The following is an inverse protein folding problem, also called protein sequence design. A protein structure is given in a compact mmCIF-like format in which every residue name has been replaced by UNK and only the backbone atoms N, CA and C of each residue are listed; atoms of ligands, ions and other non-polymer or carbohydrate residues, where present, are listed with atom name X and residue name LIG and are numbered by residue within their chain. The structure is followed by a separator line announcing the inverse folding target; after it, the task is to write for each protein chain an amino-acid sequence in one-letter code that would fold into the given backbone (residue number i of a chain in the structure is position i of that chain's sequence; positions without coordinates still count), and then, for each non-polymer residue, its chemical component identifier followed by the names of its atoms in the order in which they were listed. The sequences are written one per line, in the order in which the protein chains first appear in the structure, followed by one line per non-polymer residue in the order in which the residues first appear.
data_IF_525586883280
#
_entry.id   IF_525586883280
#
_cell.length_a   1.000
_cell.length_b   1.000
_cell.length_c   1.000
_cell.angle_alpha   90.00
_cell.angle_beta   90.00
_cell.angle_gamma   90.00
#
_symmetry.space_group_name_H-M   'P 1'
#
loop_
_entity.id
_entity.type
_entity.pdbx_description
1 polymer ?
#
# COMPACT_ATOMS: atom_id res chain seq x y z
N UNK A 1 7.45 37.34 -16.97
CA UNK A 1 8.45 37.49 -16.04
C UNK A 1 7.86 36.56 -14.46
N UNK A 2 8.04 35.30 -14.18
CA UNK A 2 7.39 34.80 -13.62
C UNK A 2 8.24 34.42 -12.01
N UNK A 3 7.78 34.15 -10.98
CA UNK A 3 8.28 33.82 -9.72
C UNK A 3 9.18 32.91 -9.84
N UNK A 4 10.69 32.74 -9.75
CA UNK A 4 11.58 31.51 -9.66
C UNK A 4 11.92 31.36 -8.14
N UNK A 5 11.77 31.90 -6.93
CA UNK A 5 12.16 31.55 -5.82
C UNK A 5 11.23 31.79 -4.91
N UNK A 6 10.74 30.97 -4.26
CA UNK A 6 9.84 31.01 -3.16
C UNK A 6 9.84 30.86 -2.14
N UNK A 7 10.31 31.58 -0.55
CA UNK A 7 10.37 31.38 0.36
C UNK A 7 9.38 31.80 1.13
N UNK A 8 8.72 30.70 1.92
CA UNK A 8 7.74 30.61 2.89
C UNK A 8 8.16 29.92 4.11
N UNK A 9 9.66 29.86 4.68
CA UNK A 9 9.72 29.24 5.64
C UNK A 9 9.72 30.48 6.99
N UNK A 10 9.51 29.54 7.89
CA UNK A 10 9.52 30.42 9.60
C UNK A 10 7.77 30.95 9.78
N UNK A 11 6.80 30.38 8.77
CA UNK A 11 6.09 31.16 8.74
C UNK A 11 4.67 29.51 9.48
N UNK A 12 3.52 30.51 9.77
CA UNK A 12 2.27 29.34 10.46
C UNK A 12 1.13 28.79 9.24
N UNK A 13 1.73 28.14 8.39
CA UNK A 13 1.20 27.70 6.93
C UNK A 13 1.11 26.42 7.36
N UNK A 14 -0.23 26.15 7.64
CA UNK A 14 -0.97 24.33 7.93
C UNK A 14 -1.29 24.17 6.76
N UNK A 15 -2.11 24.76 4.75
CA UNK A 15 -2.24 23.75 4.06
C UNK A 15 -1.61 24.91 3.04
N UNK A 16 -1.84 24.46 1.68
CA UNK A 16 -1.42 25.22 0.77
C UNK A 16 -2.28 24.43 -0.32
N UNK A 17 -3.05 25.79 -0.42
CA UNK A 17 -4.70 25.81 -1.79
C UNK A 17 -3.43 25.64 -3.51
N UNK A 18 -4.94 24.81 -3.63
CA UNK A 18 -4.68 24.26 -5.36
C UNK A 18 -4.26 25.73 -6.07
N UNK A 19 -3.48 26.14 -6.62
CA UNK A 19 -2.91 27.30 -7.77
C UNK A 19 -2.29 28.18 -6.80
N UNK A 20 -2.20 27.91 -5.54
CA UNK A 20 -1.38 29.37 -4.59
C UNK A 20 0.38 29.25 -5.29
N UNK A 21 0.50 28.52 -6.07
CA UNK A 21 1.92 28.21 -6.17
C UNK A 21 1.96 28.26 -7.29
N UNK A 22 3.17 29.14 -8.35
CA UNK A 22 3.17 29.21 -9.82
C UNK A 22 4.18 28.16 -10.56
N UNK A 23 3.65 27.76 -11.18
CA UNK A 23 4.15 26.73 -11.70
C UNK A 23 5.73 26.98 -12.35
N UNK A 24 6.56 28.28 -12.67
CA UNK A 24 7.77 28.77 -12.82
C UNK A 24 8.49 28.73 -11.69
N UNK A 25 7.86 28.08 -10.43
CA UNK A 25 8.74 28.32 -9.35
C UNK A 25 10.27 26.81 -9.78
N UNK A 26 11.29 27.66 -9.43
CA UNK A 26 12.43 26.34 -9.21
C UNK A 26 13.15 26.22 -7.53
N UNK A 27 12.79 26.88 -6.58
CA UNK A 27 12.90 27.02 -5.40
C UNK A 27 11.85 27.07 -4.64
N UNK A 28 11.39 26.08 -3.67
CA UNK A 28 10.63 26.83 -2.73
C UNK A 28 10.95 26.30 -1.27
N UNK A 29 11.22 26.98 -0.23
CA UNK A 29 11.35 26.76 1.01
C UNK A 29 10.05 27.03 1.73
N UNK A 30 9.69 25.54 2.40
CA UNK A 30 8.31 25.97 3.40
C UNK A 30 8.84 24.88 4.82
N UNK A 31 10.07 25.23 4.88
CA UNK A 31 10.65 24.59 6.11
C UNK A 31 10.04 25.82 7.43
N UNK A 32 10.35 24.73 8.67
CA UNK A 32 9.66 25.50 9.70
C UNK A 32 8.12 26.27 9.79
N UNK A 33 7.26 25.65 9.41
CA UNK A 33 6.03 25.59 9.10
C UNK A 33 4.87 24.42 9.77
N UNK A 34 3.88 24.81 9.85
CA UNK A 34 3.00 23.92 10.43
C UNK A 34 2.10 23.03 9.24
N UNK A 35 2.75 22.43 8.18
CA UNK A 35 2.07 21.88 7.17
C UNK A 35 2.22 20.37 7.64
N UNK A 36 0.44 20.52 7.08
CA UNK A 36 0.08 19.00 7.76
C UNK A 36 -0.05 17.54 6.74
N UNK A 37 -0.23 18.68 5.44
CA UNK A 37 -0.27 17.53 4.52
C UNK A 37 0.60 18.06 2.94
N UNK A 38 1.00 17.85 2.12
CA UNK A 38 1.64 17.96 0.96
C UNK A 38 0.35 16.98 0.01
N UNK A 39 -0.19 18.23 -1.17
CA UNK A 39 -1.56 17.42 -2.08
C UNK A 39 -0.80 17.39 -3.30
N UNK A 40 -0.92 16.87 -4.28
CA UNK A 40 -0.91 16.35 -5.53
C UNK A 40 -1.20 17.72 -6.58
N UNK A 41 -2.44 17.86 -5.85
CA UNK A 41 -3.24 19.12 -6.79
C UNK A 41 -2.18 20.44 -6.42
N UNK A 42 -1.25 20.71 -5.79
CA UNK A 42 -0.98 21.49 -4.95
C UNK A 42 0.31 21.57 -6.17
N UNK A 43 1.48 20.68 -5.61
CA UNK A 43 3.05 20.75 -5.78
C UNK A 43 2.93 19.96 -7.26
N UNK A 44 2.24 19.33 -7.78
CA UNK A 44 2.13 18.38 -8.98
C UNK A 44 2.04 19.42 -10.62
N UNK A 45 1.48 20.67 -9.82
CA UNK A 45 1.98 21.96 -11.31
C UNK A 45 3.16 22.11 -11.54
N UNK A 46 3.98 22.10 -10.49
CA UNK A 46 5.34 22.67 -10.40
C UNK A 46 6.15 21.79 -11.26
N UNK A 47 6.55 21.85 -12.39
CA UNK A 47 7.11 20.97 -13.13
C UNK A 47 8.41 21.62 -13.52
N UNK A 48 8.90 22.90 -13.11
CA UNK A 48 10.00 23.56 -13.07
C UNK A 48 10.72 23.33 -11.72
N UNK A 49 10.14 22.78 -10.53
CA UNK A 49 10.85 22.76 -9.42
C UNK A 49 12.36 21.84 -9.16
N UNK A 50 13.36 22.32 -8.88
CA UNK A 50 15.21 21.62 -8.75
C UNK A 50 14.86 21.31 -7.01
N UNK A 51 14.52 22.60 -6.60
CA UNK A 51 15.17 22.52 -4.86
C UNK A 51 13.70 22.91 -4.13
N UNK A 52 13.61 21.63 -3.05
CA UNK A 52 12.20 21.78 -2.24
C UNK A 52 12.88 21.66 -0.90
N UNK A 53 12.87 22.59 -0.01
CA UNK A 53 13.37 22.62 1.39
C UNK A 53 12.04 22.53 2.10
N UNK A 54 11.82 21.27 2.82
CA UNK A 54 10.90 20.80 3.78
C UNK A 54 11.28 20.46 5.14
N UNK A 55 11.34 20.70 6.14
CA UNK A 55 11.03 20.34 7.65
C UNK A 55 10.08 20.65 8.33
N UNK A 56 9.56 19.60 9.16
CA UNK A 56 8.54 19.93 10.21
C UNK A 56 8.15 18.63 10.66
N UNK A 57 7.59 18.27 11.85
CA UNK A 57 7.15 17.46 12.51
C UNK A 57 5.64 17.32 12.89
N UNK A 58 4.42 18.31 12.20
CA UNK A 58 3.13 17.93 12.04
C UNK A 58 2.72 17.32 10.79
N UNK A 59 3.59 16.36 9.72
CA UNK A 59 3.30 15.64 8.66
C UNK A 59 2.09 14.59 9.08
N UNK A 60 0.54 14.75 8.41
CA UNK A 60 -0.24 12.93 8.06
C UNK A 60 0.31 12.50 7.41
N UNK A 61 0.80 11.33 7.77
CA UNK A 61 1.31 10.78 6.87
C UNK A 61 0.30 8.96 6.46
N UNK A 62 -0.60 9.47 5.91
CA UNK A 62 -2.03 9.04 5.70
C UNK A 62 -1.90 8.47 4.25
N UNK A 63 -2.69 8.12 3.66
CA UNK A 63 -2.93 7.93 1.97
C UNK A 63 -2.74 9.06 0.84
N UNK A 64 -3.37 10.25 1.50
CA UNK A 64 -2.94 11.45 1.08
C UNK A 64 -1.59 11.78 0.49
N UNK A 65 -0.69 11.37 1.29
CA UNK A 65 0.69 11.71 1.63
C UNK A 65 1.36 10.66 0.49
N UNK A 66 1.09 9.86 -0.13
CA UNK A 66 1.70 8.52 -0.87
C UNK A 66 2.16 9.17 -1.59
N UNK A 67 1.47 9.78 -2.76
CA UNK A 67 2.09 10.07 -3.72
C UNK A 67 3.28 10.96 -3.63
N UNK A 68 3.68 11.79 -2.73
CA UNK A 68 4.95 12.78 -2.13
C UNK A 68 5.87 11.71 -1.61
N UNK A 69 5.60 10.56 -0.67
CA UNK A 69 6.94 9.67 -0.30
C UNK A 69 6.98 8.66 -1.46
N UNK A 70 5.98 8.09 -2.34
CA UNK A 70 6.66 7.37 -3.13
C UNK A 70 6.91 7.77 -4.79
N UNK A 71 6.36 8.91 -4.84
CA UNK A 71 6.80 9.65 -6.77
C UNK A 71 7.59 10.70 -6.36
N UNK A 72 7.30 12.00 -5.40
CA UNK A 72 7.94 13.02 -5.30
C UNK A 72 9.11 13.07 -4.76
N UNK A 73 9.17 11.81 -3.62
CA UNK A 73 10.64 12.17 -3.27
C UNK A 73 11.94 11.23 -3.98
N UNK A 74 11.50 10.53 -4.83
CA UNK A 74 12.13 9.68 -5.54
C UNK A 74 12.28 10.05 -7.03
N UNK A 75 11.60 11.79 -7.56
CA UNK A 75 11.92 12.28 -8.89
C UNK A 75 13.06 12.94 -8.87
N UNK A 76 14.29 12.48 -10.41
CA UNK A 76 15.80 12.40 -9.81
C UNK A 76 16.12 13.68 -9.78
N UNK A 77 15.32 14.80 -10.40
CA UNK A 77 15.50 16.10 -10.95
C UNK A 77 15.38 16.90 -9.69
N UNK A 78 14.53 16.42 -8.65
CA UNK A 78 14.26 17.30 -7.86
C UNK A 78 15.07 17.40 -6.05
N UNK A 79 16.00 18.22 -5.99
CA UNK A 79 16.76 17.74 -4.96
C UNK A 79 15.67 18.09 -3.60
N UNK A 80 15.39 17.35 -2.31
CA UNK A 80 14.65 17.61 -1.28
C UNK A 80 15.69 17.65 -0.11
N UNK A 81 15.59 18.70 0.61
CA UNK A 81 16.59 19.74 1.56
C UNK A 81 15.90 19.32 3.36
N UNK A 82 16.44 18.80 3.82
CA UNK A 82 15.67 18.23 5.03
C UNK A 82 14.76 16.81 5.15
N UNK A 83 14.77 16.09 3.85
CA UNK A 83 14.10 14.67 4.20
C UNK A 83 13.79 14.48 5.60
N UNK A 84 15.60 13.81 5.91
CA UNK A 84 15.67 13.67 7.15
C UNK A 84 14.89 14.34 8.83
N UNK A 85 14.40 15.73 8.55
CA UNK A 85 13.88 16.30 9.48
C UNK A 85 12.34 16.10 9.36
N UNK A 86 11.56 15.83 8.43
CA UNK A 86 10.38 15.27 8.05
C UNK A 86 9.91 14.36 8.74
N UNK A 87 9.12 14.78 10.25
CA UNK A 87 8.10 13.68 11.11
C UNK A 87 6.88 13.32 10.94
N UNK A 88 6.24 12.58 11.05
CA UNK A 88 4.88 12.16 10.92
C UNK A 88 4.16 12.30 12.47
N UNK A 89 3.00 13.36 12.71
CA UNK A 89 2.48 13.52 13.63
C UNK A 89 1.29 12.24 13.71
N UNK A 90 0.49 11.93 12.29
CA UNK A 90 -0.54 11.54 12.67
C UNK A 90 -0.26 10.44 10.91
N UNK A 91 -0.96 8.98 11.56
CA UNK A 91 -1.75 8.22 12.43
C UNK A 91 -1.02 8.42 13.53
N UNK A 92 -1.38 7.70 14.84
CA UNK A 92 -0.84 7.32 16.11
C UNK A 92 0.15 6.40 16.17
N UNK A 93 -0.24 5.53 15.63
CA UNK A 93 0.73 4.00 15.02
C UNK A 93 1.88 4.41 14.39
N UNK A 94 2.20 5.58 13.57
CA UNK A 94 3.55 6.57 13.21
C UNK A 94 4.11 7.56 13.86
N UNK A 95 3.58 8.19 15.01
CA UNK A 95 3.99 9.65 15.15
C UNK A 95 5.50 9.37 15.78
N UNK A 96 6.08 10.49 15.31
CA UNK A 96 7.56 10.57 15.12
C UNK A 96 8.96 10.03 14.41
N UNK A 97 7.97 8.92 13.70
CA UNK A 97 8.36 8.15 12.44
C UNK A 97 8.94 9.48 11.37
N UNK A 98 10.08 8.86 10.49
CA UNK A 98 10.14 9.79 9.48
C UNK A 98 9.35 9.73 8.11
N UNK A 99 8.88 10.43 7.36
CA UNK A 99 7.97 10.92 6.57
C UNK A 99 8.64 9.79 5.19
N UNK A 100 9.54 9.94 4.99
CA UNK A 100 10.50 9.10 3.89
C UNK A 100 10.37 7.59 4.39
N UNK A 101 10.44 6.70 5.35
CA UNK A 101 11.02 5.71 5.91
C UNK A 101 9.53 5.29 5.91
N UNK A 102 8.05 5.58 6.23
CA UNK A 102 6.77 5.65 5.69
C UNK A 102 6.52 4.69 4.91
N UNK A 103 6.58 3.27 4.96
CA UNK A 103 5.75 2.21 4.24
C UNK A 103 4.48 2.40 3.79
N UNK A 104 4.09 3.59 2.82
CA UNK A 104 3.21 3.44 2.34
C UNK A 104 2.35 2.94 1.04
N UNK A 105 2.11 1.69 1.45
CA UNK A 105 2.15 0.53 -0.24
C UNK A 105 0.71 1.33 -0.77
N UNK A 106 0.54 1.54 -1.79
CA UNK A 106 -0.54 0.91 -2.60
C UNK A 106 -1.53 0.08 -1.85
N UNK A 107 -1.53 -0.92 -1.52
CA UNK A 107 -2.36 -2.28 -0.56
C UNK A 107 -2.76 -1.87 0.01
N UNK A 108 -2.24 -0.83 1.33
CA UNK A 108 -3.18 -0.35 2.48
C UNK A 108 -3.90 0.58 1.81
N UNK A 109 -3.57 1.84 0.63
CA UNK A 109 -4.24 3.05 0.49
C UNK A 109 -5.20 2.83 -0.34
N UNK A 110 -5.44 2.09 -1.41
CA UNK A 110 -6.42 1.54 -2.31
C UNK A 110 -7.33 0.37 -1.22
N UNK A 111 -8.04 0.43 -1.24
CA UNK A 111 -9.84 -0.57 -0.75
C UNK A 111 -9.60 -1.17 -2.05
N UNK A 112 -9.99 -0.83 -3.09
CA UNK A 112 -10.27 -1.84 -4.17
C UNK A 112 -8.95 -3.10 -4.30
N UNK A 113 -7.31 -2.75 -4.56
CA UNK A 113 -6.83 -3.63 -4.18
C UNK A 113 -6.86 -4.58 -2.68
N UNK A 114 -7.18 -3.60 -1.98
CA UNK A 114 -6.60 -4.49 -0.67
C UNK A 114 -8.00 -5.73 -0.70
N UNK A 115 -8.46 -5.28 -1.09
CA UNK A 115 -10.50 -6.52 -0.84
C UNK A 115 -9.94 -7.35 -2.61
N UNK A 116 -9.42 -7.12 -3.75
CA UNK A 116 -8.90 -8.09 -4.48
C UNK A 116 -7.85 -9.18 -4.33
N UNK A 117 -6.82 -8.87 -3.44
CA UNK A 117 -6.11 -9.06 -2.74
C UNK A 117 -6.28 -10.12 -1.88
N UNK A 118 -7.09 -9.64 -0.81
CA UNK A 118 -7.91 -10.97 0.25
C UNK A 118 -8.67 -11.82 -0.37
N UNK A 119 -9.36 -11.73 -1.47
CA UNK A 119 -10.13 -12.14 -1.85
C UNK A 119 -9.77 -13.35 -3.15
N UNK A 120 -8.40 -13.25 -3.21
CA UNK A 120 -7.17 -14.00 -4.04
C UNK A 120 -6.99 -14.76 -3.29
N UNK A 121 -6.44 -14.78 -2.07
CA UNK A 121 -5.70 -15.01 -1.25
C UNK A 121 -6.98 -16.45 -0.60
N UNK A 122 -7.93 -15.65 -0.15
CA UNK A 122 -9.14 -16.41 0.46
C UNK A 122 -9.70 -17.54 -0.31
N UNK A 123 -9.84 -17.57 -2.15
CA UNK A 123 -9.87 -18.03 -3.11
C UNK A 123 -8.82 -19.27 -2.94
N UNK A 124 -7.54 -19.02 -3.02
CA UNK A 124 -6.03 -19.84 -3.47
C UNK A 124 -6.53 -20.86 -1.98
N UNK A 125 -6.44 -20.33 -1.04
CA UNK A 125 -6.54 -20.88 0.48
C UNK A 125 -8.00 -22.08 0.07
N UNK A 126 -9.28 -21.60 0.09
CA UNK A 126 -10.54 -22.59 -0.44
C UNK A 126 -10.03 -23.95 -1.11
N UNK A 127 -9.36 -23.13 -2.15
CA UNK A 127 -9.10 -24.53 -3.21
C UNK A 127 -7.86 -25.27 -3.10
N UNK A 128 -6.92 -24.89 -1.86
CA UNK A 128 -5.87 -25.95 -1.43
C UNK A 128 -6.49 -26.63 -0.60
N UNK A 129 -7.66 -25.83 0.71
CA UNK A 129 -8.38 -26.99 1.39
C UNK A 129 -9.38 -28.06 0.90
N UNK A 130 -10.22 -27.98 -0.10
CA UNK A 130 -10.83 -28.67 -1.25
C UNK A 130 -9.91 -29.42 -1.56
N UNK A 131 -9.24 -29.12 -2.17
CA UNK A 131 -8.05 -30.53 -2.89
C UNK A 131 -7.61 -31.22 -2.00
N UNK A 132 -7.13 -30.95 -0.45
CA UNK A 132 -6.45 -31.65 0.68
C UNK A 132 -7.34 -32.42 1.09
N UNK A 133 -8.48 -32.09 1.18
CA UNK A 133 -9.93 -32.98 1.46
C UNK A 133 -10.24 -34.02 0.79
N UNK A 134 -9.97 -33.93 -0.76
CA UNK A 134 -10.21 -34.49 -1.73
C UNK A 134 -9.15 -35.71 -1.69
N UNK A 135 -7.48 -34.96 -1.40
CA UNK A 135 -6.70 -36.05 -1.30
C UNK A 135 -6.63 -36.83 -0.09
N UNK A 136 -7.25 -36.52 0.85
CA UNK A 136 -7.24 -37.08 1.64
C UNK A 136 -8.60 -38.49 1.68
N UNK A 137 -9.20 -37.94 1.83
CA UNK A 137 -10.71 -39.02 1.43
C UNK A 137 -10.67 -40.05 0.29
N UNK A 138 -10.16 -39.75 -0.65
CA UNK A 138 -9.93 -39.92 -1.98
C UNK A 138 -9.56 -41.49 -1.50
N UNK A 139 -7.98 -41.65 -1.10
CA UNK A 139 -7.50 -42.70 -0.27
C UNK A 139 -8.69 -43.78 0.44
N UNK A 140 -9.22 -42.95 1.42
CA UNK A 140 -9.88 -43.98 2.18
C UNK A 140 -11.50 -44.20 1.17
N UNK A 141 -11.58 -43.66 0.50
CA UNK A 141 -13.07 -43.71 -0.28
C UNK A 141 -12.63 -45.13 -0.92
N UNK A 142 -11.35 -44.99 -2.16
CA UNK A 142 -11.01 -46.48 -2.94
C UNK A 142 -10.54 -47.73 -2.06
N UNK A 143 -10.21 -47.44 -0.56
CA UNK A 143 -9.79 -48.36 0.46
C UNK A 143 -11.05 -49.18 0.69
N UNK A 144 -12.01 -48.29 0.88
CA UNK A 144 -13.45 -49.09 1.56
C UNK A 144 -14.29 -49.80 0.07
N UNK A 145 -14.32 -48.90 -0.71
CA UNK A 145 -14.73 -49.75 -2.05
C UNK A 145 -13.78 -50.67 -2.49
N UNK A 146 -13.13 -51.02 -2.27
CA UNK A 146 -12.26 -52.53 -2.25
C UNK A 146 -12.34 -53.65 -1.71
N UNK A 147 -12.50 -52.72 -0.30
CA UNK A 147 -13.53 -54.12 1.20
C UNK A 147 -14.93 -54.42 0.48
N UNK A 148 -15.57 -53.41 0.24
CA UNK A 148 -16.74 -53.90 -0.25
C UNK A 148 -17.21 -54.71 -1.63
N UNK A 149 -16.10 -54.89 -2.21
CA UNK A 149 -15.93 -55.75 -3.97
C UNK A 149 -15.78 -56.62 -2.95
N UNK A 150 -14.91 -57.01 -1.97
CA UNK A 150 -14.21 -58.18 -1.78
C UNK A 150 -14.99 -58.87 -0.88
N UNK A 151 -15.81 -58.17 0.01
CA UNK A 151 -17.20 -58.61 0.52
C UNK A 151 -17.49 -59.20 -0.13
N UNK A 152 -18.24 -58.57 -1.00
CA UNK A 152 -19.49 -58.86 -2.45
C UNK A 152 -18.92 -60.73 -2.95
N UNK A 153 -17.64 -60.37 -3.70
CA UNK A 153 -16.97 -61.27 -4.07
C UNK A 153 -16.99 -62.98 -3.30
N UNK A 154 -16.80 -62.41 -2.08
CA UNK A 154 -16.98 -63.48 -1.34
C UNK A 154 -18.28 -64.35 -0.57
N UNK A 155 -19.93 -63.24 -1.28
CA UNK A 155 -20.29 -63.93 -0.99
C UNK A 155 -20.94 -64.33 -2.41
N UNK A 156 -20.81 -64.53 -3.82
CA UNK A 156 -21.24 -65.09 -4.59
C UNK A 156 -20.50 -66.68 -4.91
N UNK A 157 -19.15 -66.83 -4.40
CA UNK A 157 -18.52 -67.71 -4.25
C UNK A 157 -18.90 -68.58 -3.35
N UNK A 158 -19.96 -68.47 -2.19
CA UNK A 158 -20.76 -69.19 -1.36
C UNK A 158 -21.86 -69.69 -1.84
N UNK A 159 -22.71 -69.10 -3.00
CA UNK A 159 -23.41 -69.40 -3.69
C UNK A 159 -23.81 -70.96 -4.56
N UNK A 160 -24.30 -72.03 -3.90
CA UNK A 160 -24.43 -73.15 -4.82
C UNK A 160 -24.88 -73.08 -6.09
N UNK A 161 -24.54 -73.69 -7.37
CA UNK A 161 -25.00 -73.56 -8.52
C UNK A 161 -26.04 -74.34 -8.51
N UNK A 162 -27.04 -74.16 -8.33
CA UNK A 162 -28.26 -75.20 -8.98
C UNK A 162 -28.38 -75.53 -10.53
#
# INVERSE_FOLDING_TARGET
PGLKYFNLSGNKISFLQRGSLPASLVELDISDNAITTIVEATFGPLTSLRLLTAQGEHFFCTCDLYWFVNIYLHEPQLEIRGRGAMRCSFPPERRGSPVGGSRLTLLRCSLGVQLAVTAAAASLAVLALTVLCWRLDGPWYIRMGWYWCMAKRKQYEKRPED
#
